data_IF_315268730862
#
_entry.id   IF_315268730862
#
_cell.length_a   1.000
_cell.length_b   1.000
_cell.length_c   1.000
_cell.angle_alpha   90.00
_cell.angle_beta   90.00
_cell.angle_gamma   90.00
#
_symmetry.space_group_name_H-M   'P 1'
#
loop_
_entity.id
_entity.type
_entity.pdbx_description
1 polymer ?
#
# COMPACT_ATOMS: atom_id res chain seq x y z
N UNK A 1 -13.66 19.92 30.06
CA UNK A 1 -14.56 20.93 29.15
C UNK A 1 -13.63 20.74 27.97
N UNK A 2 -14.35 20.45 27.17
CA UNK A 2 -13.64 19.60 25.54
C UNK A 2 -13.11 21.30 24.83
N UNK A 3 -12.07 21.40 24.70
CA UNK A 3 -11.41 22.28 24.24
C UNK A 3 -11.33 21.88 22.44
N UNK A 4 -12.96 22.23 22.10
CA UNK A 4 -12.56 22.18 20.45
C UNK A 4 -11.68 22.82 20.06
N UNK A 5 -11.40 22.35 18.31
CA UNK A 5 -9.86 22.88 17.42
C UNK A 5 -10.21 24.32 17.84
N UNK A 6 -9.46 25.54 18.33
CA UNK A 6 -9.83 26.38 18.59
C UNK A 6 -8.72 27.77 18.15
N UNK A 7 -8.01 27.05 16.46
CA UNK A 7 -7.86 27.77 15.80
C UNK A 7 -7.49 27.09 14.59
N UNK A 8 -7.30 27.34 13.32
CA UNK A 8 -7.22 26.83 12.17
C UNK A 8 -6.06 26.27 12.14
N UNK A 9 -5.11 26.71 12.90
CA UNK A 9 -3.61 26.03 12.90
C UNK A 9 -3.50 24.78 13.94
N UNK A 10 -4.23 24.96 14.95
CA UNK A 10 -4.83 23.53 15.54
C UNK A 10 -5.25 22.00 14.93
N UNK A 11 -5.98 23.05 13.88
CA UNK A 11 -6.74 21.97 12.92
C UNK A 11 -5.64 21.47 12.03
N UNK A 12 -5.10 22.19 11.25
CA UNK A 12 -3.93 21.73 10.28
C UNK A 12 -3.00 21.16 11.10
N UNK A 13 -2.41 21.30 11.92
CA UNK A 13 -1.66 20.93 12.90
C UNK A 13 -2.33 19.07 13.30
N UNK A 14 -3.08 19.02 13.50
CA UNK A 14 -4.01 17.79 13.49
C UNK A 14 -4.11 16.70 12.54
N UNK A 15 -4.46 17.38 11.43
CA UNK A 15 -4.41 17.06 10.38
C UNK A 15 -2.93 16.65 9.63
N UNK A 16 -1.82 16.98 9.68
CA UNK A 16 -0.34 17.10 9.32
C UNK A 16 -0.27 15.69 9.94
N UNK A 17 -0.60 15.77 11.38
CA UNK A 17 -0.04 14.40 12.11
C UNK A 17 -0.72 13.40 11.68
N UNK A 18 -2.05 13.54 11.60
CA UNK A 18 -3.26 12.41 11.61
C UNK A 18 -2.47 11.60 9.45
N UNK A 19 -2.17 12.60 8.79
CA UNK A 19 -2.25 12.28 7.26
C UNK A 19 -0.97 10.89 7.39
N UNK A 20 -0.37 10.61 7.91
CA UNK A 20 0.43 9.36 7.29
C UNK A 20 -0.07 8.22 7.63
N UNK A 21 -0.99 8.14 8.84
CA UNK A 21 -1.60 7.26 9.35
C UNK A 21 -2.66 6.95 8.63
N UNK A 22 -3.28 7.78 7.86
CA UNK A 22 -4.68 7.96 6.68
C UNK A 22 -4.11 7.97 5.56
N UNK A 23 -3.64 8.22 5.24
CA UNK A 23 -2.66 7.77 4.11
C UNK A 23 -1.91 6.09 3.72
N UNK A 24 -1.16 5.37 5.04
CA UNK A 24 -0.50 4.64 4.87
C UNK A 24 -2.10 3.15 4.98
N UNK A 25 -3.29 3.71 5.55
CA UNK A 25 -4.15 2.81 6.31
C UNK A 25 -4.76 2.67 4.59
N UNK A 26 -5.27 3.50 3.71
CA UNK A 26 -5.78 3.62 2.39
C UNK A 26 -5.13 3.15 1.58
N UNK A 27 -3.82 2.98 1.50
CA UNK A 27 -2.80 2.33 0.62
C UNK A 27 -2.25 0.94 0.99
N UNK A 28 -2.77 0.52 2.69
CA UNK A 28 -2.75 -0.60 3.08
C UNK A 28 -4.24 -1.69 2.36
N UNK A 29 -5.02 -0.83 2.43
CA UNK A 29 -6.69 -0.90 1.65
C UNK A 29 -6.14 -1.68 0.53
N UNK A 30 -6.14 -1.05 -0.24
CA UNK A 30 -5.20 -1.09 -1.20
C UNK A 30 -4.54 -2.14 -1.77
N UNK A 31 -3.46 -2.73 -0.90
CA UNK A 31 -2.84 -3.98 -1.03
C UNK A 31 -3.52 -4.95 -0.64
N UNK A 32 -4.42 -4.89 -0.01
CA UNK A 32 -5.28 -5.72 0.43
C UNK A 32 -6.30 -6.51 -0.50
N UNK A 33 -6.67 -5.46 -1.29
CA UNK A 33 -8.10 -4.95 -2.36
C UNK A 33 -7.37 -5.83 -3.70
N UNK A 34 -6.19 -5.66 -3.72
CA UNK A 34 -5.54 -6.39 -4.92
C UNK A 34 -5.03 -7.44 -4.38
N UNK A 35 -4.65 -7.96 -3.35
CA UNK A 35 -4.20 -9.09 -3.02
C UNK A 35 -5.87 -10.10 -2.89
N UNK A 36 -6.86 -9.62 -2.76
CA UNK A 36 -8.10 -10.16 -2.86
C UNK A 36 -8.41 -10.35 -4.52
N UNK A 37 -8.19 -9.76 -5.03
CA UNK A 37 -9.08 -9.09 -6.38
C UNK A 37 -8.18 -10.79 -7.17
N UNK A 38 -6.85 -10.50 -7.24
CA UNK A 38 -6.27 -11.51 -8.03
C UNK A 38 -6.09 -12.95 -7.45
N UNK A 39 -6.15 -12.91 -6.32
CA UNK A 39 -6.11 -14.26 -5.93
C UNK A 39 -7.51 -15.02 -5.96
N UNK A 40 -8.79 -14.17 -7.19
CA UNK A 40 -9.68 -15.22 -7.06
C UNK A 40 -9.55 -15.41 -8.64
N UNK A 41 -8.76 -14.86 -8.98
CA UNK A 41 -8.71 -16.12 -10.74
C UNK A 41 -8.21 -17.16 -10.30
N UNK A 42 -7.57 -17.50 -9.50
CA UNK A 42 -6.33 -18.99 -8.72
C UNK A 42 -7.50 -19.59 -7.59
N UNK A 43 -8.80 -19.61 -7.66
CA UNK A 43 -10.18 -20.26 -7.45
C UNK A 43 -10.11 -21.62 -8.05
N UNK A 44 -9.99 -22.52 -7.27
CA UNK A 44 -10.58 -24.25 -7.73
C UNK A 44 -11.04 -23.95 -8.97
N UNK A 45 -12.41 -23.75 -8.76
CA UNK A 45 -13.40 -23.27 -10.08
C UNK A 45 -13.00 -22.88 -10.94
N UNK A 46 -11.83 -22.20 -10.99
CA UNK A 46 -11.35 -20.93 -12.19
C UNK A 46 -10.32 -21.42 -12.86
N UNK A 47 -9.55 -22.04 -11.81
CA UNK A 47 -8.12 -22.64 -12.19
C UNK A 47 -8.41 -23.67 -13.03
N UNK A 48 -9.24 -24.80 -12.76
CA UNK A 48 -9.36 -25.94 -13.47
C UNK A 48 -10.74 -25.92 -14.51
N UNK A 49 -11.16 -24.85 -14.55
CA UNK A 49 -12.18 -24.68 -15.73
C UNK A 49 -11.47 -24.50 -17.09
N UNK A 50 -11.79 -25.60 -18.13
CA UNK A 50 -11.14 -25.55 -19.51
C UNK A 50 -10.89 -24.08 -20.39
N UNK A 51 -9.85 -23.95 -21.08
CA UNK A 51 -9.56 -23.18 -21.43
C UNK A 51 -9.03 -22.00 -20.54
N UNK A 52 -8.80 -21.96 -19.04
CA UNK A 52 -8.06 -21.14 -18.58
C UNK A 52 -8.66 -19.74 -18.15
N UNK A 53 -9.41 -19.71 -17.58
CA UNK A 53 -10.19 -18.04 -17.43
C UNK A 53 -8.86 -16.80 -16.75
N UNK A 54 -7.75 -17.35 -15.98
CA UNK A 54 -6.40 -16.33 -16.44
C UNK A 54 -5.61 -16.21 -17.62
N UNK A 55 -5.84 -17.07 -18.61
CA UNK A 55 -4.74 -17.29 -19.59
C UNK A 55 -5.28 -15.94 -20.62
N UNK A 56 -7.06 -15.59 -20.69
CA UNK A 56 -8.09 -14.83 -21.49
C UNK A 56 -8.42 -14.02 -20.62
N UNK A 57 -9.00 -14.00 -19.57
CA UNK A 57 -9.55 -12.61 -19.03
C UNK A 57 -8.27 -11.37 -18.24
N UNK A 58 -7.16 -12.25 -17.43
CA UNK A 58 -6.99 -11.84 -16.67
C UNK A 58 -5.43 -10.81 -17.91
N UNK A 59 -5.08 -10.83 -18.67
CA UNK A 59 -4.56 -10.56 -19.80
C UNK A 59 -5.33 -8.86 -20.29
N UNK A 60 -6.65 -8.90 -20.34
CA UNK A 60 -7.39 -7.57 -20.38
C UNK A 60 -7.63 -6.94 -19.28
N UNK A 61 -8.04 -7.58 -18.31
CA UNK A 61 -8.63 -7.11 -17.06
C UNK A 61 -7.20 -6.57 -15.84
N UNK A 62 -6.25 -7.49 -16.20
CA UNK A 62 -5.21 -6.31 -15.27
C UNK A 62 -3.91 -5.07 -16.14
N UNK A 63 -3.93 -4.68 -16.97
CA UNK A 63 -3.78 -3.40 -17.48
C UNK A 63 -5.10 -2.31 -17.33
N UNK A 64 -5.92 -2.88 -17.47
CA UNK A 64 -7.46 -1.79 -16.77
C UNK A 64 -7.15 -1.52 -15.24
N UNK A 65 -7.20 -2.64 -14.88
CA UNK A 65 -6.84 -2.26 -13.54
C UNK A 65 -5.59 -1.56 -12.91
N UNK A 66 -4.69 -2.21 -13.40
CA UNK A 66 -3.44 -1.32 -13.29
C UNK A 66 -2.90 0.24 -13.71
N UNK A 67 -4.01 0.50 -14.40
CA UNK A 67 -3.74 1.47 -15.18
C UNK A 67 -4.14 2.69 -14.14
N UNK A 68 -5.35 2.47 -13.70
CA UNK A 68 -5.91 3.68 -12.45
C UNK A 68 -5.33 3.25 -11.25
N UNK A 69 -5.15 2.41 -10.77
CA UNK A 69 -4.19 1.65 -9.40
C UNK A 69 -2.80 2.26 -9.46
N UNK A 70 -1.78 2.10 -10.39
CA UNK A 70 -0.70 2.61 -10.38
C UNK A 70 -0.36 3.99 -9.84
N UNK A 71 -1.26 5.23 -10.23
CA UNK A 71 -1.59 6.57 -9.20
C UNK A 71 -1.11 6.86 -7.72
N UNK A 72 -2.58 5.61 -7.17
CA UNK A 72 -2.60 5.55 -5.75
C UNK A 72 -1.21 5.39 -5.44
N UNK A 73 -0.84 3.76 -5.86
CA UNK A 73 0.55 3.75 -5.50
C UNK A 73 1.71 4.78 -5.72
N UNK A 74 1.67 5.86 -6.93
CA UNK A 74 2.72 6.33 -7.38
C UNK A 74 2.56 7.30 -6.36
N UNK A 75 2.23 7.84 -5.72
CA UNK A 75 1.15 9.06 -4.64
C UNK A 75 1.37 8.64 -3.25
N UNK A 76 0.40 7.65 -3.12
CA UNK A 76 0.68 7.54 -1.62
C UNK A 76 1.63 7.55 -0.25
N UNK A 77 2.77 6.50 -1.02
CA UNK A 77 3.92 6.23 -0.54
C UNK A 77 4.95 7.13 -0.63
N UNK A 78 5.22 7.84 -1.47
CA UNK A 78 5.84 9.13 -1.04
C UNK A 78 5.25 10.33 -0.25
N UNK A 79 4.22 10.48 -0.34
CA UNK A 79 3.32 11.46 0.04
C UNK A 79 3.15 10.96 1.78
N UNK A 80 3.01 9.89 2.55
CA UNK A 80 3.04 9.54 3.53
C UNK A 80 4.43 9.82 4.06
N UNK A 81 5.82 9.30 3.23
CA UNK A 81 6.87 9.28 3.60
C UNK A 81 7.59 10.78 3.78
N UNK A 82 6.62 12.00 2.78
CA UNK A 82 7.22 13.10 2.99
C UNK A 82 6.36 13.67 4.34
N UNK A 83 5.52 13.39 4.25
CA UNK A 83 4.38 14.05 5.48
C UNK A 83 5.01 13.37 7.01
N UNK A 84 5.48 12.12 6.96
CA UNK A 84 5.95 11.30 8.32
C UNK A 84 7.04 12.45 8.59
N UNK A 85 8.40 12.33 7.61
CA UNK A 85 9.63 12.94 7.67
C UNK A 85 9.22 14.55 8.42
N UNK A 86 7.90 15.47 7.87
CA UNK A 86 7.81 16.72 8.00
C UNK A 86 7.04 16.49 9.37
N UNK A 87 6.32 15.65 9.81
CA UNK A 87 5.92 15.54 11.29
C UNK A 87 6.81 15.39 12.07
N UNK A 88 8.00 14.35 11.82
CA UNK A 88 9.48 13.67 12.96
C UNK A 88 10.59 14.60 13.14
N UNK A 89 10.30 16.11 12.48
CA UNK A 89 11.17 17.24 12.73
C UNK A 89 10.37 18.66 13.37
N UNK A 90 8.87 18.05 13.92
CA UNK A 90 8.75 19.06 14.24
C UNK A 90 8.87 19.50 15.55
N UNK A 91 8.73 20.79 16.22
CA UNK A 91 9.15 21.58 17.53
C UNK A 91 8.57 20.40 19.08
N UNK A 92 9.07 20.37 19.43
CA UNK A 92 8.07 19.89 21.23
C UNK A 92 7.96 18.50 20.67
N UNK A 93 7.89 18.04 19.75
CA UNK A 93 7.51 16.01 19.80
C UNK A 93 8.24 15.57 20.60
N UNK A 94 8.09 14.46 21.07
CA UNK A 94 8.77 13.54 22.47
C UNK A 94 10.00 12.75 21.32
N UNK A 95 10.83 12.17 21.97
CA UNK A 95 11.77 11.11 20.76
C UNK A 95 10.90 10.17 20.68
N UNK A 96 10.18 9.44 21.05
CA UNK A 96 9.62 8.38 20.36
C UNK A 96 8.46 8.78 19.67
N UNK A 97 7.53 9.43 19.52
CA UNK A 97 6.75 10.12 18.87
C UNK A 97 7.55 10.11 17.22
N UNK A 98 8.89 10.95 17.26
CA UNK A 98 9.47 11.58 16.34
C UNK A 98 10.53 10.24 15.51
N UNK A 99 10.89 8.83 16.64
CA UNK A 99 10.92 7.84 16.07
C UNK A 99 10.23 6.61 15.31
N UNK A 100 8.72 6.94 15.43
CA UNK A 100 7.92 5.88 14.81
C UNK A 100 7.37 7.28 13.77
N UNK A 101 7.56 8.20 13.29
CA UNK A 101 7.30 8.66 12.28
C UNK A 101 8.47 9.17 11.31
N UNK A 102 9.31 8.30 11.79
CA UNK A 102 10.75 8.77 11.14
C UNK A 102 10.95 7.44 10.33
N UNK A 103 10.61 6.21 10.79
CA UNK A 103 10.54 4.68 11.00
C UNK A 103 9.25 4.26 9.78
N UNK A 104 8.40 4.65 10.36
CA UNK A 104 7.19 4.62 9.60
C UNK A 104 7.48 5.18 8.17
N UNK A 105 8.14 6.69 7.83
CA UNK A 105 8.31 6.92 6.59
C UNK A 105 9.25 6.41 5.71
N UNK A 106 10.61 6.04 6.38
CA UNK A 106 11.00 4.98 6.13
C UNK A 106 10.83 3.88 5.44
N UNK A 107 9.95 3.07 6.35
CA UNK A 107 9.25 1.65 5.70
C UNK A 107 8.18 2.18 4.32
N UNK A 108 7.10 2.84 4.34
CA UNK A 108 6.40 3.35 3.56
C UNK A 108 7.40 4.12 2.04
N UNK A 109 8.23 4.16 1.97
CA UNK A 109 9.34 4.42 1.06
C UNK A 109 9.88 3.38 0.79
N UNK A 110 10.69 2.38 1.34
CA UNK A 110 11.01 1.28 1.44
C UNK A 110 9.62 0.00 0.45
N UNK A 111 8.72 0.13 0.04
CA UNK A 111 7.73 -0.58 -0.72
C UNK A 111 8.07 -0.20 -1.84
N UNK A 112 8.90 0.77 -2.56
CA UNK A 112 9.62 0.90 -3.62
C UNK A 112 10.24 -0.13 -4.01
N UNK A 113 11.38 -0.73 -3.58
CA UNK A 113 12.34 -1.83 -3.41
C UNK A 113 11.75 -3.18 -3.77
N UNK A 114 10.37 -3.41 -3.81
CA UNK A 114 9.37 -4.59 -4.43
C UNK A 114 8.96 -4.37 -5.77
N UNK A 115 9.04 -2.83 -5.96
CA UNK A 115 8.12 -1.96 -7.78
C UNK A 115 9.08 -2.98 -8.62
N UNK A 116 10.12 -3.20 -8.11
CA UNK A 116 10.87 -4.12 -9.68
C UNK A 116 10.40 -5.36 -9.90
N UNK A 117 10.25 -5.94 -8.89
CA UNK A 117 9.33 -7.64 -8.83
C UNK A 117 8.51 -7.35 -9.12
N UNK A 118 7.37 -6.10 -8.79
CA UNK A 118 6.12 -5.88 -9.45
C UNK A 118 5.94 -5.83 -10.87
N UNK A 119 7.06 -4.96 -11.38
CA UNK A 119 7.05 -4.69 -12.93
C UNK A 119 7.30 -6.12 -13.57
N UNK A 120 8.18 -7.16 -13.18
CA UNK A 120 8.54 -8.14 -13.63
C UNK A 120 7.24 -8.91 -14.01
N UNK A 121 6.38 -9.13 -12.96
CA UNK A 121 5.09 -9.78 -12.54
C UNK A 121 3.99 -9.25 -13.86
N UNK A 122 3.73 -8.16 -13.95
CA UNK A 122 3.33 -7.21 -14.37
C UNK A 122 3.36 -7.62 -15.71
N UNK A 123 4.78 -7.36 -16.38
CA UNK A 123 4.98 -7.79 -17.92
C UNK A 123 4.83 -9.31 -18.14
N UNK A 124 4.89 -9.73 -17.26
CA UNK A 124 4.44 -11.42 -17.24
C UNK A 124 3.22 -11.88 -17.59
N UNK A 125 2.41 -11.35 -16.90
CA UNK A 125 0.84 -11.28 -16.99
C UNK A 125 0.50 -10.68 -18.08
N UNK A 126 0.80 -9.53 -18.34
CA UNK A 126 0.07 -8.62 -19.54
C UNK A 126 0.76 -9.27 -20.76
N UNK A 127 1.75 -9.96 -21.01
CA UNK A 127 2.77 -10.43 -22.06
C UNK A 127 1.57 -10.91 -23.23
N UNK A 128 1.82 -9.98 -24.43
CA UNK A 128 0.42 -10.38 -25.87
C UNK A 128 0.95 -11.80 -26.43
N UNK A 129 2.29 -12.56 -26.00
CA UNK A 129 2.59 -13.44 -26.52
C UNK A 129 2.28 -14.82 -25.88
N UNK A 130 1.50 -14.60 -25.04
CA UNK A 130 1.10 -15.54 -24.07
C UNK A 130 -0.62 -15.64 -23.97
N UNK A 131 -1.20 -14.89 -24.86
CA UNK A 131 -2.78 -15.38 -24.48
C UNK A 131 -3.18 -16.47 -24.62
N UNK A 132 -4.04 -17.15 -24.06
CA UNK A 132 -4.32 -18.57 -23.87
C UNK A 132 -3.54 -19.35 -23.70
N UNK A 133 -2.85 -18.70 -23.03
CA UNK A 133 -1.81 -19.93 -22.30
C UNK A 133 -2.16 -19.83 -20.71
N UNK A 134 -1.54 -20.65 -19.44
CA UNK A 134 -1.99 -20.29 -18.49
C UNK A 134 -1.16 -19.06 -17.91
N UNK A 135 -1.72 -18.15 -16.90
CA UNK A 135 -1.53 -17.54 -16.41
C UNK A 135 -1.14 -17.67 -14.67
N UNK A 136 -1.67 -18.75 -14.22
CA UNK A 136 -1.27 -18.88 -12.89
C UNK A 136 -0.54 -18.58 -12.06
N UNK A 137 0.89 -18.73 -12.97
CA UNK A 137 2.43 -18.93 -12.12
C UNK A 137 2.81 -17.21 -12.09
N UNK A 138 2.01 -16.61 -12.88
CA UNK A 138 2.31 -15.31 -12.76
C UNK A 138 1.31 -14.64 -12.01
N UNK A 139 0.57 -14.82 -11.79
CA UNK A 139 -0.62 -14.27 -10.47
C UNK A 139 -0.16 -14.78 -9.22
N UNK A 140 0.55 -16.11 -9.08
CA UNK A 140 0.59 -16.88 -7.84
C UNK A 140 2.36 -15.32 -7.38
N UNK A 141 3.19 -15.73 -8.32
CA UNK A 141 4.14 -14.91 -8.58
C UNK A 141 4.54 -13.39 -7.78
N UNK A 142 3.07 -12.57 -8.92
CA UNK A 142 2.61 -11.20 -8.06
C UNK A 142 2.08 -11.25 -6.57
N UNK A 143 1.56 -11.87 -6.46
CA UNK A 143 0.50 -12.13 -5.05
C UNK A 143 1.83 -12.63 -3.91
N UNK A 144 2.41 -13.67 -4.12
CA UNK A 144 3.69 -13.56 -3.16
C UNK A 144 4.28 -12.54 -3.10
N UNK A 145 4.96 -11.68 -3.94
CA UNK A 145 5.52 -10.21 -3.97
C UNK A 145 4.50 -9.00 -3.18
N UNK A 146 3.27 -9.13 -3.67
CA UNK A 146 2.22 -8.12 -2.84
C UNK A 146 2.13 -8.65 -1.42
N UNK A 147 2.31 -9.95 -1.24
CA UNK A 147 2.47 -10.81 0.34
C UNK A 147 3.26 -9.91 1.02
N UNK A 148 4.43 -10.32 0.61
CA UNK A 148 5.95 -10.17 1.04
C UNK A 148 5.93 -8.67 1.38
N UNK A 149 5.82 -7.80 0.42
CA UNK A 149 5.74 -6.20 0.75
C UNK A 149 4.57 -6.16 1.74
N UNK A 150 3.34 -6.03 1.63
CA UNK A 150 2.68 -6.10 2.86
C UNK A 150 3.15 -6.37 4.36
N UNK A 151 3.80 -7.32 4.26
CA UNK A 151 4.68 -7.86 6.18
C UNK A 151 5.49 -7.25 6.32
N UNK A 152 6.05 -6.84 5.71
CA UNK A 152 7.97 -6.31 5.58
C UNK A 152 7.74 -4.98 5.64
N UNK A 153 7.11 -4.43 5.35
CA UNK A 153 7.14 -2.47 4.71
C UNK A 153 5.96 -2.11 5.05
N UNK A 154 4.31 -2.65 4.74
CA UNK A 154 2.85 -1.64 4.62
C UNK A 154 2.60 -1.60 6.08
N UNK A 155 2.61 -3.02 6.53
CA UNK A 155 1.92 -3.18 7.76
C UNK A 155 2.99 -2.75 9.06
N UNK A 156 3.84 -3.38 8.68
CA UNK A 156 5.30 -2.20 9.69
C UNK A 156 5.19 -0.61 9.94
N UNK A 157 4.87 -0.02 8.39
CA UNK A 157 4.35 1.43 8.37
C UNK A 157 3.30 1.69 8.91
N UNK A 158 2.57 1.42 8.57
CA UNK A 158 0.88 1.41 9.44
C UNK A 158 1.17 1.53 10.82
N UNK A 159 1.93 0.00 11.49
CA UNK A 159 1.84 0.07 13.22
C UNK A 159 2.79 1.01 13.55
N UNK A 160 3.92 1.71 12.95
CA UNK A 160 4.75 2.53 13.00
C UNK A 160 3.79 4.00 13.12
N UNK A 161 3.10 4.66 12.41
CA UNK A 161 2.41 5.60 12.25
C UNK A 161 0.69 5.57 13.24
N UNK A 162 0.31 4.19 13.44
CA UNK A 162 -0.57 3.96 14.40
C UNK A 162 -0.11 4.63 16.12
N UNK A 163 1.49 3.94 16.22
CA UNK A 163 1.87 4.23 17.19
C UNK A 163 2.61 5.65 18.15
N UNK A 164 2.73 6.29 16.38
CA UNK A 164 2.91 7.82 16.22
C UNK A 164 1.47 8.46 16.95
N UNK A 165 0.38 8.26 16.14
CA UNK A 165 -0.52 8.65 16.28
C UNK A 165 -1.24 8.64 18.15
N UNK A 166 -0.89 7.80 18.64
CA UNK A 166 -1.42 6.81 20.06
C UNK A 166 -0.61 7.97 20.99
N UNK A 167 0.30 8.03 20.74
CA UNK A 167 1.77 9.01 21.70
C UNK A 167 0.64 10.30 21.87
N UNK A 168 -0.34 11.00 21.16
CA UNK A 168 -1.04 12.06 20.98
C UNK A 168 -2.45 12.10 21.73
N UNK A 169 -2.65 11.03 22.05
CA UNK A 169 -3.93 10.41 22.82
C UNK A 169 -3.82 10.50 24.11
N UNK A 170 -4.28 11.64 25.13
CA UNK A 170 -4.16 11.70 26.57
C UNK A 170 -5.39 10.65 26.93
N UNK A 171 -4.74 10.13 28.10
CA UNK A 171 -5.43 8.78 28.75
C UNK A 171 -5.77 9.81 30.39
#
# INVERSE_FOLDING_TARGET
>A
MSTALSSASDFGTAVLRLSPLMISSASLMCAIDQQNAFRSFLTPKLANRPGHVSGNLVHDWFPAFARTTKWVILLAYPLAGVVAVINSRAPGINPQTRYFYYAGGVLSVAHYYFGAWSMYWNSRICSKEKIGLRNEDGLRGWLGNNWRRMWLVNIPAWLMFVCATATFVRV
#
